data_IF_164050478388
#
_entry.id   IF_164050478388
#
_cell.length_a   1.000
_cell.length_b   1.000
_cell.length_c   1.000
_cell.angle_alpha   90.00
_cell.angle_beta   90.00
_cell.angle_gamma   90.00
#
_symmetry.space_group_name_H-M   'P 1'
#
loop_
_entity.id
_entity.type
_entity.pdbx_description
1 polymer ?
#
# COMPACT_ATOMS: atom_id res chain seq x y z
N UNK A 1 21.59 -51.43 42.07
CA UNK A 1 22.21 -49.47 42.30
C UNK A 1 22.57 -49.13 40.90
N UNK A 2 23.08 -49.80 40.35
CA UNK A 2 24.50 -49.27 39.14
C UNK A 2 23.35 -48.92 37.67
N UNK A 3 22.10 -49.38 37.94
CA UNK A 3 21.12 -48.99 36.40
C UNK A 3 20.73 -47.85 36.23
N UNK A 4 20.00 -46.96 37.55
CA UNK A 4 19.59 -46.14 37.86
C UNK A 4 20.53 -45.59 37.28
N UNK A 5 22.05 -45.12 37.47
CA UNK A 5 22.79 -44.10 37.42
C UNK A 5 23.26 -43.70 35.29
N UNK A 6 23.03 -45.16 34.73
CA UNK A 6 23.26 -45.59 33.43
C UNK A 6 22.34 -44.88 32.71
N UNK A 7 20.75 -44.50 33.26
CA UNK A 7 19.72 -43.88 32.27
C UNK A 7 19.59 -42.60 32.97
N UNK A 8 20.64 -41.63 33.70
CA UNK A 8 20.77 -40.34 34.21
C UNK A 8 21.38 -39.76 33.01
N UNK A 9 22.06 -40.70 32.63
CA UNK A 9 23.89 -40.15 31.71
C UNK A 9 23.14 -40.14 30.57
N UNK A 10 22.52 -40.51 30.15
CA UNK A 10 21.81 -40.39 28.73
C UNK A 10 20.75 -39.18 28.67
N UNK A 11 20.33 -38.73 29.69
CA UNK A 11 19.10 -37.55 29.99
C UNK A 11 19.77 -35.90 29.92
N UNK A 12 21.27 -36.06 29.80
CA UNK A 12 22.09 -35.04 29.80
C UNK A 12 22.04 -33.88 28.53
N UNK A 13 21.23 -33.64 27.63
CA UNK A 13 20.99 -32.98 26.92
C UNK A 13 19.90 -31.98 26.28
N UNK A 14 19.10 -32.25 27.08
CA UNK A 14 17.58 -31.72 27.03
C UNK A 14 17.38 -30.08 26.19
N UNK A 15 18.54 -29.50 25.35
CA UNK A 15 17.80 -28.46 24.22
C UNK A 15 17.66 -29.33 22.88
N UNK A 16 16.97 -28.21 22.40
CA UNK A 16 16.91 -28.07 21.25
C UNK A 16 18.34 -28.52 20.20
N UNK A 17 18.39 -29.69 19.56
CA UNK A 17 19.45 -30.03 18.72
C UNK A 17 20.07 -28.66 18.26
N UNK A 18 21.48 -27.96 19.29
CA UNK A 18 22.33 -27.04 18.25
C UNK A 18 22.21 -27.02 16.98
N UNK A 19 22.15 -27.78 15.82
CA UNK A 19 21.60 -27.94 14.58
C UNK A 19 20.52 -27.92 14.27
N UNK A 20 19.69 -27.68 14.82
CA UNK A 20 17.73 -27.73 14.37
C UNK A 20 17.93 -25.94 14.61
N UNK A 21 18.05 -25.38 15.86
CA UNK A 21 18.56 -24.04 15.65
C UNK A 21 19.36 -23.32 14.49
N UNK A 22 20.69 -24.25 14.41
CA UNK A 22 21.08 -23.16 13.57
C UNK A 22 20.59 -23.49 12.01
N UNK A 23 19.97 -24.37 11.93
CA UNK A 23 19.04 -24.95 10.50
C UNK A 23 18.26 -24.05 10.41
N UNK A 24 17.40 -23.75 11.09
CA UNK A 24 16.27 -22.68 11.77
C UNK A 24 16.80 -21.00 11.58
N UNK A 25 17.78 -21.02 12.26
CA UNK A 25 18.47 -19.65 11.81
C UNK A 25 18.97 -19.13 10.27
N UNK A 26 19.47 -20.47 10.11
CA UNK A 26 19.91 -20.17 8.20
C UNK A 26 18.99 -20.38 7.43
N UNK A 27 18.04 -21.15 7.55
CA UNK A 27 16.60 -20.94 6.61
C UNK A 27 16.15 -19.59 6.94
N UNK A 28 15.53 -19.14 8.07
CA UNK A 28 15.35 -17.55 8.10
C UNK A 28 16.19 -16.70 7.39
N UNK A 29 16.87 -16.71 7.71
CA UNK A 29 18.35 -15.73 6.72
C UNK A 29 18.33 -15.87 5.80
N UNK A 30 18.08 -16.94 4.74
CA UNK A 30 17.96 -16.97 3.43
C UNK A 30 17.00 -16.90 2.71
N UNK A 31 16.19 -17.16 3.42
CA UNK A 31 14.52 -16.70 3.57
C UNK A 31 14.57 -15.00 2.77
N UNK A 32 14.67 -14.54 4.01
CA UNK A 32 14.75 -12.52 4.16
C UNK A 32 15.99 -11.78 3.21
N UNK A 33 16.92 -12.98 2.67
CA UNK A 33 18.24 -12.53 1.91
C UNK A 33 17.34 -12.44 0.51
N UNK A 34 16.38 -14.10 0.65
CA UNK A 34 16.00 -14.30 -0.64
C UNK A 34 14.93 -13.19 -1.50
N UNK A 35 14.18 -12.95 -0.35
CA UNK A 35 13.11 -11.77 -0.45
C UNK A 35 13.94 -10.10 -0.78
N UNK A 36 14.80 -10.16 0.02
CA UNK A 36 15.51 -8.37 -0.58
C UNK A 36 16.16 -8.91 -1.55
N UNK A 37 16.17 -10.13 -2.40
CA UNK A 37 17.04 -9.70 -3.82
C UNK A 37 16.04 -10.00 -4.91
N UNK A 38 14.52 -10.54 -4.03
CA UNK A 38 13.80 -10.40 -5.19
C UNK A 38 12.96 -9.12 -5.04
N UNK A 39 12.77 -8.38 -4.18
CA UNK A 39 12.53 -6.91 -4.18
C UNK A 39 13.40 -5.89 -4.85
N UNK A 40 14.85 -6.48 -4.64
CA UNK A 40 15.59 -5.45 -5.56
C UNK A 40 15.34 -5.59 -7.19
N UNK A 41 15.16 -6.86 -7.49
CA UNK A 41 15.19 -7.75 -8.95
C UNK A 41 13.94 -7.00 -9.46
N UNK A 42 12.52 -7.37 -8.64
CA UNK A 42 11.63 -6.62 -9.07
C UNK A 42 11.47 -4.42 -9.64
N UNK A 43 12.32 -4.42 -8.77
CA UNK A 43 12.27 -3.04 -8.89
C UNK A 43 13.19 -2.80 -10.19
N UNK A 44 14.73 -3.49 -9.96
CA UNK A 44 15.47 -2.97 -10.78
C UNK A 44 14.81 -3.23 -12.30
N UNK A 45 13.83 -4.66 -12.68
CA UNK A 45 13.51 -5.20 -13.36
C UNK A 45 12.61 -4.41 -13.91
N UNK A 46 11.90 -3.65 -13.17
CA UNK A 46 10.64 -2.65 -13.53
C UNK A 46 10.84 -1.30 -14.16
N UNK A 47 12.19 -1.08 -13.47
CA UNK A 47 13.04 0.50 -14.16
C UNK A 47 13.69 0.13 -15.22
N UNK A 48 13.78 -1.18 -15.96
CA UNK A 48 14.71 -1.42 -16.75
C UNK A 48 13.36 -1.26 -18.44
N UNK A 49 11.93 -1.55 -17.95
CA UNK A 49 11.25 -1.66 -18.90
C UNK A 49 10.55 0.04 -19.11
N UNK A 50 11.23 0.83 -17.77
CA UNK A 50 10.77 2.21 -18.33
C UNK A 50 11.78 2.52 -19.31
N UNK A 51 12.77 2.47 -19.15
CA UNK A 51 14.08 2.99 -19.80
C UNK A 51 13.30 3.23 -21.43
N UNK A 52 12.50 4.04 -21.53
CA UNK A 52 12.26 4.36 -22.93
C UNK A 52 13.64 4.62 -24.24
N UNK A 53 14.23 4.32 -25.01
CA UNK A 53 15.74 4.84 -25.40
C UNK A 53 15.51 5.75 -26.62
N UNK A 54 15.04 7.35 -25.84
CA UNK A 54 15.14 8.25 -26.62
C UNK A 54 15.48 9.55 -26.06
N UNK A 55 16.84 10.26 -26.45
CA UNK A 55 16.61 11.58 -26.36
C UNK A 55 15.99 12.47 -25.70
N UNK A 56 16.84 13.05 -24.22
CA UNK A 56 17.14 14.38 -24.38
C UNK A 56 18.45 14.24 -23.60
N UNK A 57 19.56 15.23 -23.91
CA UNK A 57 20.21 16.06 -23.19
C UNK A 57 20.19 16.54 -21.62
N UNK A 58 19.06 16.39 -21.27
CA UNK A 58 19.16 17.04 -20.20
C UNK A 58 20.33 17.31 -19.00
N UNK A 59 21.13 17.79 -18.85
CA UNK A 59 22.14 18.03 -18.10
C UNK A 59 21.33 18.37 -16.62
N UNK A 60 20.73 17.07 -16.29
CA UNK A 60 20.35 17.10 -14.82
C UNK A 60 21.26 16.87 -14.17
N UNK A 61 21.45 18.17 -13.51
CA UNK A 61 22.82 18.25 -12.30
C UNK A 61 21.92 17.62 -11.22
N UNK A 62 22.51 16.24 -10.58
CA UNK A 62 21.82 15.21 -10.26
C UNK A 62 21.91 15.75 -8.31
N UNK A 63 20.93 16.55 -7.98
CA UNK A 63 20.87 17.09 -7.23
C UNK A 63 20.67 15.76 -6.09
N UNK A 64 21.06 14.62 -6.17
CA UNK A 64 20.99 13.52 -5.24
C UNK A 64 21.78 13.93 -4.55
N UNK A 65 21.00 14.49 -2.79
CA UNK A 65 21.60 14.61 -1.76
C UNK A 65 21.30 13.20 -1.04
N UNK A 66 22.17 12.23 -1.10
CA UNK A 66 21.79 11.24 -0.22
C UNK A 66 20.95 11.39 0.96
N UNK A 67 21.51 12.18 1.77
CA UNK A 67 20.23 12.99 3.01
C UNK A 67 18.61 12.79 3.06
N UNK A 68 18.66 13.68 1.38
CA UNK A 68 17.34 13.85 0.99
C UNK A 68 16.49 12.53 0.78
N UNK A 69 17.36 11.98 0.03
CA UNK A 69 16.87 10.39 -0.55
C UNK A 69 16.11 9.63 0.63
N UNK A 70 17.43 9.45 1.81
CA UNK A 70 17.04 9.09 3.38
C UNK A 70 16.04 9.75 3.94
N UNK A 71 15.85 11.15 3.64
CA UNK A 71 14.52 11.79 4.86
C UNK A 71 13.54 11.27 3.77
N UNK A 72 13.30 11.56 2.43
CA UNK A 72 12.31 10.50 2.26
C UNK A 72 11.98 9.38 2.43
N UNK A 73 13.17 8.09 2.07
CA UNK A 73 12.70 7.24 1.90
C UNK A 73 12.19 6.52 3.87
N UNK A 74 12.48 7.38 4.40
CA UNK A 74 12.30 7.61 6.13
C UNK A 74 10.85 7.70 6.54
N UNK A 75 10.37 9.12 5.57
CA UNK A 75 9.17 9.16 5.48
C UNK A 75 8.12 8.44 5.53
N UNK A 76 8.38 8.13 4.46
CA UNK A 76 7.20 6.78 3.25
C UNK A 76 7.61 5.51 4.56
N UNK A 77 8.14 5.26 5.26
CA UNK A 77 8.33 4.06 5.99
C UNK A 77 7.71 4.25 7.62
N UNK A 78 8.40 5.61 7.78
CA UNK A 78 7.56 6.09 8.81
C UNK A 78 5.50 6.02 8.80
N UNK A 79 5.27 6.69 7.47
CA UNK A 79 3.78 6.74 7.12
C UNK A 79 3.49 5.03 7.12
N UNK A 80 3.90 4.50 6.09
CA UNK A 80 3.83 2.93 6.22
C UNK A 80 3.46 2.42 7.45
N UNK A 81 4.86 2.44 8.51
CA UNK A 81 4.65 2.30 9.65
C UNK A 81 3.65 2.33 10.70
N UNK A 82 3.35 3.76 10.35
CA UNK A 82 1.98 4.18 11.51
C UNK A 82 0.84 3.81 10.82
N UNK A 83 0.63 3.87 9.34
CA UNK A 83 -0.60 3.01 8.73
C UNK A 83 -0.93 1.55 8.98
N UNK A 84 -0.03 1.21 9.36
CA UNK A 84 -0.09 -0.29 9.89
C UNK A 84 -0.57 -0.84 11.28
N UNK A 85 0.29 0.20 12.00
CA UNK A 85 0.10 0.51 13.49
C UNK A 85 -1.48 0.94 13.82
N UNK A 86 -1.80 2.09 13.10
CA UNK A 86 -3.40 2.44 13.25
C UNK A 86 -4.16 1.99 12.58
N UNK A 87 -3.60 0.92 11.48
CA UNK A 87 -4.77 0.08 10.99
C UNK A 87 -5.23 -0.87 12.19
N UNK A 88 -4.26 -1.20 12.88
CA UNK A 88 -4.99 -2.12 14.03
C UNK A 88 -5.98 -1.45 15.23
N UNK A 89 -5.62 0.15 15.08
CA UNK A 89 -6.32 0.87 16.38
C UNK A 89 -7.49 1.33 15.53
N UNK A 90 -8.11 1.75 14.57
CA UNK A 90 -9.00 2.45 13.82
C UNK A 90 -10.33 1.32 13.83
N UNK A 91 -10.79 1.45 15.26
CA UNK A 91 -11.82 0.54 15.37
C UNK A 91 -13.18 1.67 14.48
N UNK A 92 -13.64 0.80 13.56
CA UNK A 92 -15.27 0.70 13.42
C UNK A 92 -16.16 1.86 13.27
N UNK A 93 -15.33 3.10 12.77
CA UNK A 93 -16.62 3.68 12.58
C UNK A 93 -16.94 3.72 11.26
N UNK A 94 -17.98 3.96 11.07
CA UNK A 94 -18.51 4.08 9.44
C UNK A 94 -18.18 5.29 9.41
N UNK A 95 -17.31 5.60 8.00
CA UNK A 95 -16.70 6.69 7.50
C UNK A 95 -18.47 7.40 7.08
N UNK A 96 -18.56 8.74 7.28
CA UNK A 96 -19.51 9.53 6.74
C UNK A 96 -19.94 9.74 5.96
N UNK A 97 -21.01 9.38 5.56
CA UNK A 97 -21.64 9.58 4.00
C UNK A 97 -20.90 11.28 3.22
N UNK A 98 -20.65 10.75 2.47
CA UNK A 98 -19.57 12.11 1.49
C UNK A 98 -20.64 13.28 1.10
N UNK A 99 -21.07 14.66 1.30
CA UNK A 99 -21.91 15.47 0.56
C UNK A 99 -21.76 16.26 -0.33
N UNK A 100 -20.41 16.63 0.01
CA UNK A 100 -19.52 17.97 -1.35
C UNK A 100 -18.78 17.53 -1.60
N UNK A 101 -18.23 17.85 -3.12
CA UNK A 101 -16.97 17.31 -3.86
C UNK A 101 -15.92 17.16 -3.36
N UNK A 102 -15.64 17.84 -2.77
CA UNK A 102 -14.46 17.84 -1.47
C UNK A 102 -14.54 16.27 -0.81
N UNK A 103 -15.54 16.11 -0.16
CA UNK A 103 -15.77 15.13 1.00
C UNK A 103 -15.74 13.81 0.32
N UNK A 104 -16.47 13.76 -1.29
CA UNK A 104 -16.53 12.81 -2.07
C UNK A 104 -14.42 12.27 -2.36
N UNK A 105 -13.97 13.37 -2.47
CA UNK A 105 -12.79 13.01 -3.12
C UNK A 105 -12.07 12.53 -1.91
N UNK A 106 -11.93 13.00 -1.33
CA UNK A 106 -11.39 12.41 0.95
C UNK A 106 -11.85 11.15 0.74
N UNK A 107 -12.63 10.95 0.39
CA UNK A 107 -13.58 9.40 0.75
C UNK A 107 -12.71 8.50 -0.28
N UNK A 108 -12.34 8.96 -1.83
CA UNK A 108 -11.85 8.31 -2.54
C UNK A 108 -10.68 8.19 -2.35
N UNK A 109 -9.72 9.05 -1.47
CA UNK A 109 -8.60 9.13 -1.00
C UNK A 109 -8.14 7.80 0.08
N UNK A 110 -9.25 7.85 0.94
CA UNK A 110 -9.56 6.30 2.24
C UNK A 110 -9.79 5.40 1.39
N UNK A 111 -10.33 5.35 0.57
CA UNK A 111 -10.55 3.38 -0.28
C UNK A 111 -9.09 3.49 -1.04
N UNK A 112 -9.10 4.29 -2.00
CA UNK A 112 -7.56 3.96 -2.50
C UNK A 112 -6.15 3.65 -1.57
N UNK A 113 -6.33 4.33 -0.23
CA UNK A 113 -4.96 3.46 0.66
C UNK A 113 -5.68 2.34 1.42
N UNK A 114 -6.80 2.12 1.35
CA UNK A 114 -7.02 0.59 2.41
C UNK A 114 -6.90 -0.35 0.93
N UNK A 115 -6.77 0.31 -0.27
CA UNK A 115 -6.07 -0.97 -1.31
C UNK A 115 -4.88 -1.12 -1.93
N UNK A 116 -4.10 -0.27 -0.91
CA UNK A 116 -2.91 -0.10 -1.26
C UNK A 116 -2.41 0.68 -2.02
N UNK A 117 -3.00 1.50 -2.57
CA UNK A 117 -2.38 3.34 -3.52
C UNK A 117 -2.93 4.22 -3.09
N UNK A 118 -2.34 4.64 -1.86
CA UNK A 118 -2.42 6.23 -1.52
C UNK A 118 -2.10 7.24 -2.63
N UNK A 119 -2.52 8.00 -2.25
CA UNK A 119 -2.06 9.46 -3.55
C UNK A 119 -0.94 9.75 -2.77
N UNK A 120 0.60 9.94 -3.53
CA UNK A 120 1.49 10.85 -2.93
C UNK A 120 1.57 12.27 -2.72
N UNK A 121 2.16 12.55 -2.14
CA UNK A 121 1.96 14.27 -1.67
C UNK A 121 2.40 14.96 -3.10
N UNK A 122 3.15 15.07 -4.05
CA UNK A 122 3.22 15.18 -5.15
C UNK A 122 2.63 14.97 -6.59
N UNK A 123 2.00 14.13 -6.13
CA UNK A 123 0.65 13.37 -6.95
C UNK A 123 -0.47 14.26 -6.88
N UNK A 124 -1.14 14.82 -8.82
CA UNK A 124 -2.08 15.59 -8.74
C UNK A 124 -2.98 14.61 -8.55
N UNK A 125 -3.78 15.26 -8.38
CA UNK A 125 -5.69 14.34 -8.45
C UNK A 125 -5.73 13.74 -10.14
N UNK A 126 -5.37 13.62 -11.35
CA UNK A 126 -5.39 12.86 -12.18
C UNK A 126 -4.52 12.39 -12.68
N UNK A 127 -3.15 12.44 -11.92
CA UNK A 127 -1.96 11.64 -12.28
C UNK A 127 -2.43 10.14 -10.81
N UNK A 128 -3.11 10.77 -9.45
CA UNK A 128 -4.08 9.69 -8.92
C UNK A 128 -4.86 8.76 -9.35
N UNK A 129 -6.25 9.22 -9.69
CA UNK A 129 -6.56 8.89 -11.17
C UNK A 129 -6.45 7.75 -12.05
N UNK A 130 -5.23 8.02 -13.08
CA UNK A 130 -4.34 7.05 -13.84
C UNK A 130 -4.11 5.79 -13.26
N UNK A 131 -3.20 6.14 -11.59
CA UNK A 131 -3.14 4.93 -11.02
C UNK A 131 -3.87 3.71 -10.18
N UNK A 132 -5.18 4.48 -10.11
CA UNK A 132 -6.30 3.25 -9.82
C UNK A 132 -7.00 2.62 -10.95
N UNK A 133 -6.51 3.14 -12.30
CA UNK A 133 -6.84 2.10 -13.37
C UNK A 133 -7.15 0.92 -13.24
N UNK A 134 -8.18 0.35 -13.21
CA UNK A 134 -8.04 -1.15 -13.16
C UNK A 134 -8.38 -1.90 -11.90
N UNK A 135 -7.88 -1.22 -10.78
CA UNK A 135 -8.82 -1.47 -9.57
C UNK A 135 -9.93 -0.95 -9.20
N UNK A 136 -10.34 0.63 -9.82
CA UNK A 136 -11.16 1.18 -8.93
C UNK A 136 -12.17 1.34 -10.80
N UNK A 137 -13.76 1.01 -10.76
CA UNK A 137 -14.12 1.92 -11.76
C UNK A 137 -14.02 3.30 -12.20
N UNK A 138 -13.43 3.20 -13.61
CA UNK A 138 -12.71 4.51 -14.30
C UNK A 138 -13.52 5.64 -14.49
N UNK A 139 -15.23 5.35 -15.19
CA UNK A 139 -16.07 6.38 -15.30
C UNK A 139 -16.48 6.84 -13.77
N UNK A 140 -16.29 6.45 -12.77
CA UNK A 140 -16.81 6.95 -11.23
C UNK A 140 -15.55 7.51 -10.97
N UNK A 141 -15.06 6.85 -10.73
CA UNK A 141 -13.37 7.94 -10.29
C UNK A 141 -13.18 9.32 -10.96
N UNK A 142 -13.17 9.08 -12.45
CA UNK A 142 -12.76 10.56 -12.96
C UNK A 142 -13.87 11.04 -12.75
N UNK A 143 -15.58 11.12 -12.41
CA UNK A 143 -16.62 11.98 -12.33
C UNK A 143 -16.36 12.54 -10.63
N UNK A 144 -15.74 11.36 -9.54
CA UNK A 144 -15.42 12.29 -8.35
C UNK A 144 -14.43 13.00 -8.75
N UNK A 145 -13.13 12.91 -9.25
CA UNK A 145 -12.04 13.82 -9.50
C UNK A 145 -12.58 14.71 -10.20
N UNK A 146 -12.97 14.69 -11.03
CA UNK A 146 -13.52 16.18 -12.24
C UNK A 146 -14.07 17.12 -11.18
N UNK A 147 -15.25 16.23 -10.10
CA UNK A 147 -15.98 17.64 -9.62
C UNK A 147 -15.49 17.66 -8.35
N UNK A 148 -14.39 17.25 -7.58
CA UNK A 148 -13.54 18.04 -6.89
C UNK A 148 -12.66 19.37 -7.48
N UNK A 149 -12.28 18.98 -8.83
CA UNK A 149 -11.29 19.99 -9.34
C UNK A 149 -11.87 21.04 -10.33
N UNK A 150 -13.16 20.85 -10.51
CA UNK A 150 -13.94 21.46 -10.61
C UNK A 150 -14.72 22.85 -9.09
N UNK A 151 -14.84 22.00 -8.21
CA UNK A 151 -15.19 23.02 -6.69
C UNK A 151 -13.99 23.35 -6.32
N UNK A 152 -12.81 22.47 -6.21
CA UNK A 152 -11.56 23.48 -6.14
C UNK A 152 -10.85 24.49 -6.78
N UNK A 153 -10.81 24.30 -7.76
CA UNK A 153 -9.65 25.59 -8.49
C UNK A 153 -10.72 26.28 -9.79
N UNK A 154 -12.37 25.52 -10.20
CA UNK A 154 -13.26 26.60 -10.66
C UNK A 154 -13.67 27.80 -10.33
N UNK A 155 -13.74 27.37 -8.67
CA UNK A 155 -14.68 28.11 -7.91
C UNK A 155 -16.31 28.21 -8.09
N UNK A 156 -16.60 26.74 -8.50
CA UNK A 156 -18.33 26.76 -9.29
C UNK A 156 -18.64 26.01 -8.18
N UNK A 157 -19.93 26.71 -7.49
CA UNK A 157 -20.38 25.70 -6.59
C UNK A 157 -21.31 25.23 -7.40
N UNK A 158 -21.13 23.46 -6.88
CA UNK A 158 -21.71 22.79 -7.59
C UNK A 158 -23.27 22.78 -7.76
N UNK A 159 -24.26 22.75 -8.97
CA UNK A 159 -25.64 22.24 -8.44
C UNK A 159 -26.37 21.19 -8.07
N UNK A 160 -27.11 20.89 -7.52
CA UNK A 160 -27.91 19.63 -7.19
C UNK A 160 -28.00 18.85 -8.20
N UNK A 161 -27.85 18.87 -9.11
CA UNK A 161 -27.49 17.47 -9.95
C UNK A 161 -26.19 16.77 -10.17
N UNK A 162 -25.35 17.76 -9.94
CA UNK A 162 -23.89 17.34 -9.98
C UNK A 162 -23.80 16.87 -8.82
N UNK A 163 -24.21 17.09 -7.83
CA UNK A 163 -24.13 16.41 -6.37
C UNK A 163 -24.64 15.24 -6.20
N UNK A 164 -25.71 15.24 -6.76
CA UNK A 164 -26.43 13.29 -7.44
C UNK A 164 -25.87 12.78 -8.36
N UNK A 165 -24.72 13.35 -9.34
CA UNK A 165 -24.01 12.66 -10.09
C UNK A 165 -23.02 12.06 -9.36
N UNK A 166 -22.02 12.63 -8.35
CA UNK A 166 -21.08 12.59 -7.77
C UNK A 166 -21.66 11.26 -6.47
N UNK A 167 -22.96 11.18 -5.84
CA UNK A 167 -23.70 10.46 -5.09
C UNK A 167 -24.03 9.08 -6.17
N UNK A 168 -24.21 8.92 -7.47
CA UNK A 168 -24.06 7.76 -8.13
C UNK A 168 -22.71 7.32 -7.99
N UNK A 169 -21.75 8.31 -8.70
CA UNK A 169 -20.43 7.68 -8.81
C UNK A 169 -20.16 7.05 -7.82
N UNK A 170 -20.04 7.68 -6.41
CA UNK A 170 -19.44 6.55 -4.92
C UNK A 170 -20.40 5.72 -4.89
N UNK A 171 -20.98 5.71 -4.92
CA UNK A 171 -22.38 4.31 -4.77
C UNK A 171 -21.96 3.04 -5.53
N UNK A 172 -21.71 3.55 -6.66
CA UNK A 172 -20.92 2.27 -7.86
C UNK A 172 -19.48 2.10 -7.45
N UNK A 173 -18.91 2.75 -6.89
CA UNK A 173 -17.53 3.16 -7.05
C UNK A 173 -17.05 2.00 -5.69
N UNK A 174 -17.69 2.56 -4.79
CA UNK A 174 -17.89 1.78 -3.38
C UNK A 174 -18.18 0.23 -3.15
N UNK A 175 -19.48 0.07 -3.90
CA UNK A 175 -19.84 -1.13 -4.49
C UNK A 175 -18.59 -2.59 -4.42
N UNK A 176 -18.05 -1.96 -5.76
CA UNK A 176 -17.07 -2.57 -6.05
C UNK A 176 -15.54 -2.88 -5.34
N UNK A 177 -15.60 -1.44 -4.40
CA UNK A 177 -14.36 -1.84 -3.72
C UNK A 177 -14.61 -2.72 -2.75
N UNK A 178 -15.92 -2.71 -1.99
CA UNK A 178 -16.43 -4.09 -1.17
C UNK A 178 -16.57 -5.07 -1.48
N UNK A 179 -16.61 -5.61 -2.57
CA UNK A 179 -16.58 -7.00 -3.39
C UNK A 179 -14.87 -7.50 -2.98
N UNK A 180 -14.16 -6.48 -3.54
CA UNK A 180 -12.65 -7.03 -3.53
C UNK A 180 -12.27 -7.42 -2.14
N UNK A 181 -12.42 -6.17 -1.32
CA UNK A 181 -12.21 -6.44 0.01
C UNK A 181 -12.24 -7.83 0.99
N UNK A 182 -13.93 -8.43 0.62
CA UNK A 182 -14.54 -9.18 0.80
C UNK A 182 -14.30 -10.72 0.03
N UNK A 183 -13.25 -10.91 -1.06
CA UNK A 183 -12.36 -11.71 -1.99
C UNK A 183 -11.47 -11.34 -1.22
N UNK A 184 -10.61 -10.59 -1.24
CA UNK A 184 -9.77 -11.15 -0.32
C UNK A 184 -9.30 -11.61 0.81
N UNK A 185 -9.98 -11.71 1.86
CA UNK A 185 -10.13 -11.77 3.26
C UNK A 185 -10.87 -13.40 3.33
N UNK A 186 -12.12 -13.87 2.08
CA UNK A 186 -12.10 -15.01 2.18
C UNK A 186 -10.67 -16.09 1.24
N UNK A 187 -10.12 -15.42 0.47
CA UNK A 187 -8.98 -16.22 0.03
C UNK A 187 -7.94 -16.47 1.11
N UNK A 188 -7.89 -15.40 1.88
CA UNK A 188 -6.59 -15.63 3.29
C UNK A 188 -7.44 -16.96 4.38
N UNK A 189 -8.95 -17.30 4.38
CA UNK A 189 -9.16 -17.93 5.35
C UNK A 189 -8.88 -19.88 4.67
N UNK A 190 -9.13 -19.52 3.56
CA UNK A 190 -8.42 -20.96 2.96
C UNK A 190 -7.24 -21.82 2.80
#
# INVERSE_FOLDING_TARGET
RQFHESMQAEAGDGGPPSLLVALLKWLGFLAATGVAIWILYRVFRFRRLLRVPGEVEETRESLFSWKRANDDLSALLNEWWNNLVSAGNRGDKPDPEPRTPREFYHALLRVASRLGRPREEWQTPREHQGTLQGLLPGEPVRRIVDGFQSAHYGDIEPGQQEIEALHQAWSGMSEVAQEQTQEEETREEE
#
